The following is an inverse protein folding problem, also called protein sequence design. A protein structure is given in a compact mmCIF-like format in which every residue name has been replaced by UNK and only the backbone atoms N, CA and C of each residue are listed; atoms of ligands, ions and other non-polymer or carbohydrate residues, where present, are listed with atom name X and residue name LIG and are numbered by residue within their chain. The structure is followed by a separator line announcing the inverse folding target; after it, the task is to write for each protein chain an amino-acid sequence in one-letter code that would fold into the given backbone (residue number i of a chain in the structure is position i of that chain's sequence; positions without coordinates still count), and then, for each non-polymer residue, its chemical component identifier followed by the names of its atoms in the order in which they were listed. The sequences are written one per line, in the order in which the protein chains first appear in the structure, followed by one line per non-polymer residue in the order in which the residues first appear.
data_IF_364471580600
#
_entry.id   IF_364471580600
#
_cell.length_a   1.000
_cell.length_b   1.000
_cell.length_c   1.000
_cell.angle_alpha   90.00
_cell.angle_beta   90.00
_cell.angle_gamma   90.00
#
_symmetry.space_group_name_H-M   'P 1'
#
loop_
_entity.id
_entity.type
_entity.pdbx_description
1 polymer ?
#
# COMPACT_ATOMS: atom_id res chain seq x y z
N UNK A 1 2.36 -14.29 34.85
CA UNK A 1 1.39 -14.62 32.83
C UNK A 1 1.82 -16.07 32.29
N UNK A 2 1.59 -16.77 31.68
CA UNK A 2 2.37 -18.04 31.13
C UNK A 2 3.01 -17.60 29.71
N UNK A 3 3.53 -17.88 28.97
CA UNK A 3 3.73 -18.13 27.67
C UNK A 3 2.60 -18.24 26.95
N UNK A 4 1.80 -18.91 27.09
CA UNK A 4 0.68 -19.69 26.58
C UNK A 4 -0.54 -18.86 26.54
N UNK A 5 -0.90 -17.85 27.96
CA UNK A 5 -1.55 -16.79 27.87
C UNK A 5 -1.10 -15.63 27.05
N UNK A 6 0.22 -15.45 26.94
CA UNK A 6 0.71 -14.00 26.41
C UNK A 6 0.92 -14.23 24.76
N UNK A 7 1.28 -15.48 24.44
CA UNK A 7 0.67 -15.89 23.00
C UNK A 7 -0.93 -15.47 22.36
N UNK A 8 -1.53 -15.98 23.36
CA UNK A 8 -3.12 -15.35 22.98
C UNK A 8 -3.38 -14.01 23.16
N UNK A 9 -3.08 -13.60 23.86
CA UNK A 9 -2.87 -12.07 23.80
C UNK A 9 -2.58 -11.53 22.67
N UNK A 10 -1.39 -11.55 22.41
CA UNK A 10 -0.98 -10.90 21.35
C UNK A 10 -1.38 -11.46 19.89
N UNK A 11 -2.17 -12.51 19.62
CA UNK A 11 -2.50 -13.25 18.83
C UNK A 11 -4.22 -12.49 18.43
N UNK A 12 -4.38 -12.45 19.91
CA UNK A 12 -5.81 -11.39 19.79
C UNK A 12 -6.00 -9.84 18.83
N UNK A 13 -4.74 -9.47 19.19
CA UNK A 13 -4.49 -8.02 19.31
C UNK A 13 -4.16 -8.28 17.75
N UNK A 14 -3.32 -8.82 16.90
CA UNK A 14 -3.32 -8.89 15.97
C UNK A 14 -4.04 -9.51 15.22
N UNK A 15 -5.19 -10.23 15.53
CA UNK A 15 -6.43 -10.63 14.54
C UNK A 15 -7.47 -9.06 14.39
N UNK A 16 -7.43 -8.64 15.72
CA UNK A 16 -8.44 -6.68 15.70
C UNK A 16 -7.41 -5.81 14.77
N UNK A 17 -5.83 -6.03 14.72
CA UNK A 17 -5.72 -5.16 13.68
C UNK A 17 -6.14 -5.55 12.09
N UNK A 18 -5.59 -7.20 12.00
CA UNK A 18 -6.17 -7.24 10.22
C UNK A 18 -8.13 -6.71 10.42
N UNK A 19 -8.71 -7.03 11.24
CA UNK A 19 -9.94 -7.22 11.21
C UNK A 19 -10.37 -5.34 10.69
N UNK A 20 -9.35 -4.48 11.45
CA UNK A 20 -9.88 -3.16 11.25
C UNK A 20 -9.05 -2.60 10.15
N UNK A 21 -7.41 -3.22 9.39
CA UNK A 21 -7.43 -2.81 8.06
C UNK A 21 -7.72 -3.45 7.03
N UNK A 22 -9.24 -4.79 7.11
CA UNK A 22 -9.82 -5.54 6.31
C UNK A 22 -11.11 -4.84 5.79
N UNK A 23 -11.57 -3.66 7.32
CA UNK A 23 -12.69 -2.52 6.50
C UNK A 23 -12.01 -1.45 6.01
N UNK A 24 -11.14 -0.93 5.97
CA UNK A 24 -9.98 0.00 5.54
C UNK A 24 -10.36 -0.23 3.92
N UNK A 25 -9.40 -1.50 3.42
CA UNK A 25 -9.70 -2.41 2.28
C UNK A 25 -10.69 -2.78 1.66
N UNK A 26 -12.11 -2.46 2.52
CA UNK A 26 -13.64 -3.10 2.12
C UNK A 26 -14.27 -1.32 1.46
N UNK A 27 -13.76 -0.47 2.24
CA UNK A 27 -14.36 1.06 1.94
C UNK A 27 -13.36 1.66 0.80
N UNK A 28 -11.75 0.97 0.42
CA UNK A 28 -11.34 1.51 -0.70
C UNK A 28 -11.94 0.96 -1.71
N UNK A 29 -11.71 -0.03 -2.00
CA UNK A 29 -12.03 -1.63 -2.72
C UNK A 29 -13.67 -0.97 -3.18
N UNK A 30 -14.64 -0.67 -2.47
CA UNK A 30 -15.94 -0.54 -2.63
C UNK A 30 -16.14 0.73 -3.53
N UNK A 31 -15.23 1.96 -3.04
CA UNK A 31 -14.91 3.45 -3.80
C UNK A 31 -14.57 3.33 -5.27
N UNK A 32 -13.32 2.22 -4.94
CA UNK A 32 -13.05 2.65 -6.57
C UNK A 32 -13.85 1.87 -7.89
N UNK A 33 -14.44 0.63 -6.96
CA UNK A 33 -15.18 -0.32 -7.80
C UNK A 33 -16.40 0.48 -8.74
N UNK A 34 -17.10 1.52 -7.11
CA UNK A 34 -17.89 2.24 -8.03
C UNK A 34 -17.73 2.90 -8.55
N UNK A 35 -16.53 3.62 -9.09
CA UNK A 35 -16.00 4.30 -9.93
C UNK A 35 -15.21 3.52 -11.45
N UNK A 36 -15.65 2.52 -11.65
CA UNK A 36 -15.44 1.17 -12.20
C UNK A 36 -14.42 0.64 -12.67
N UNK A 37 -13.24 1.16 -11.40
CA UNK A 37 -11.92 -0.08 -11.37
C UNK A 37 -12.48 -1.01 -11.47
N UNK A 38 -11.11 -1.91 -11.81
CA UNK A 38 -11.16 -3.12 -11.44
C UNK A 38 -10.14 -3.80 -10.62
N UNK A 39 -10.05 -4.71 -9.70
CA UNK A 39 -9.10 -5.22 -9.07
C UNK A 39 -8.24 -6.39 -10.10
N UNK A 40 -6.64 -6.36 -9.60
CA UNK A 40 -5.85 -6.87 -9.97
C UNK A 40 -5.62 -8.07 -9.50
N UNK A 41 -5.57 -9.70 -9.63
CA UNK A 41 -5.51 -11.06 -8.97
C UNK A 41 -6.32 -11.03 -7.90
N UNK A 42 -6.14 -12.29 -7.56
CA UNK A 42 -7.00 -12.67 -6.03
C UNK A 42 -7.13 -11.54 -5.23
N UNK A 43 -7.89 -11.94 -4.28
CA UNK A 43 -8.15 -11.08 -3.27
C UNK A 43 -7.22 -11.20 -1.49
N UNK A 44 -6.00 -11.38 -2.16
CA UNK A 44 -4.71 -11.74 -1.04
C UNK A 44 -4.25 -10.51 -1.42
N UNK A 45 -3.57 -10.23 -0.34
CA UNK A 45 -3.01 -8.68 0.15
C UNK A 45 -1.69 -9.15 0.85
N UNK A 46 -1.38 -9.72 1.61
CA UNK A 46 -0.96 -9.77 2.73
C UNK A 46 0.98 -10.19 1.85
N UNK A 47 1.91 -9.42 2.34
CA UNK A 47 3.32 -9.89 1.83
C UNK A 47 3.98 -9.73 3.11
N UNK A 48 4.71 -11.25 3.38
CA UNK A 48 5.88 -11.23 4.25
C UNK A 48 7.42 -11.25 3.88
N UNK A 49 8.06 -10.92 4.64
CA UNK A 49 9.92 -11.30 4.21
C UNK A 49 10.21 -12.67 4.44
N UNK A 50 9.42 -13.26 4.95
CA UNK A 50 9.84 -14.92 5.52
C UNK A 50 8.95 -15.70 5.66
N UNK A 51 8.86 -16.52 5.58
CA UNK A 51 8.67 -18.32 6.21
C UNK A 51 9.29 -19.12 6.73
N UNK A 52 10.61 -18.93 6.88
CA UNK A 52 11.62 -19.62 7.38
C UNK A 52 11.23 -19.73 9.32
N UNK A 53 11.45 -20.77 9.53
CA UNK A 53 11.59 -21.09 10.82
C UNK A 53 12.58 -20.71 11.39
N UNK A 54 14.01 -20.10 10.79
CA UNK A 54 15.03 -19.50 11.29
C UNK A 54 15.08 -18.12 11.37
N UNK A 55 14.01 -17.32 10.60
CA UNK A 55 13.55 -15.89 10.87
C UNK A 55 11.80 -15.61 11.29
N UNK A 56 11.43 -16.35 12.38
CA UNK A 56 9.72 -15.87 12.87
C UNK A 56 9.74 -14.41 13.29
N UNK A 57 10.79 -13.56 13.19
CA UNK A 57 10.57 -12.30 13.03
C UNK A 57 9.74 -11.66 11.81
N UNK A 58 9.77 -12.30 10.91
CA UNK A 58 9.67 -11.79 9.42
C UNK A 58 8.18 -12.35 9.31
N UNK A 59 7.87 -13.22 10.05
CA UNK A 59 6.56 -13.75 9.54
C UNK A 59 5.36 -12.95 9.29
N UNK A 60 5.64 -12.06 10.09
CA UNK A 60 4.31 -10.97 9.78
C UNK A 60 4.60 -10.06 8.11
N UNK A 61 3.36 -9.82 7.49
CA UNK A 61 3.08 -9.00 6.95
C UNK A 61 3.75 -7.56 7.28
N UNK A 62 4.77 -7.40 6.50
CA UNK A 62 5.65 -5.82 6.25
C UNK A 62 5.05 -4.63 6.00
N UNK A 63 3.74 -5.38 4.71
CA UNK A 63 3.05 -4.59 4.31
C UNK A 63 1.56 -5.58 3.69
N UNK A 64 0.87 -4.98 3.07
CA UNK A 64 -0.56 -5.16 2.91
C UNK A 64 -0.78 -4.69 1.33
N UNK A 65 -1.01 -5.07 -0.24
CA UNK A 65 -1.36 -4.77 -1.29
C UNK A 65 -2.36 -5.19 -1.47
N UNK A 66 -3.00 -4.14 -2.56
CA UNK A 66 -4.26 -4.07 -3.35
C UNK A 66 -4.02 -2.94 -4.96
N UNK A 67 -4.36 -3.89 -5.90
CA UNK A 67 -3.65 -2.78 -7.07
C UNK A 67 -4.94 -3.05 -7.95
N UNK A 68 -5.21 -2.02 -8.60
CA UNK A 68 -6.25 -1.69 -9.60
C UNK A 68 -6.41 -1.15 -11.35
N UNK A 69 -6.56 -1.19 -12.24
CA UNK A 69 -6.83 -0.87 -13.37
C UNK A 69 -7.97 -0.69 -13.75
N UNK A 70 -7.75 0.45 -14.81
CA UNK A 70 -9.07 1.06 -15.37
C UNK A 70 -8.76 1.59 -16.97
N UNK A 71 -9.45 0.87 -18.08
CA UNK A 71 -9.06 1.35 -19.40
C UNK A 71 -7.92 0.71 -20.03
N UNK A 72 -7.23 0.52 -19.16
CA UNK A 72 -5.75 0.00 -19.27
C UNK A 72 -5.23 -1.03 -18.36
N UNK A 73 -4.40 -2.17 -18.97
CA UNK A 73 -3.92 -3.27 -17.80
C UNK A 73 -3.06 -3.16 -17.28
N UNK A 74 -2.05 -1.68 -17.97
CA UNK A 74 -0.42 -1.87 -17.82
C UNK A 74 -0.08 -0.64 -17.09
N UNK A 75 -1.78 0.91 -16.70
CA UNK A 75 -1.49 1.50 -15.83
C UNK A 75 -2.60 1.45 -15.01
N UNK A 76 -2.31 1.49 -13.71
CA UNK A 76 -3.48 1.53 -12.44
C UNK A 76 -2.89 2.57 -11.13
N UNK A 77 -3.70 2.16 -10.06
CA UNK A 77 -3.46 2.77 -8.90
C UNK A 77 -3.55 1.90 -7.75
N UNK A 78 -2.66 1.82 -6.71
CA UNK A 78 -2.47 1.05 -5.89
C UNK A 78 -2.42 1.06 -4.42
N UNK A 79 -2.96 0.83 -3.40
CA UNK A 79 -2.55 1.39 -1.96
C UNK A 79 -1.77 0.41 -1.40
N UNK A 80 -1.07 0.20 -0.33
CA UNK A 80 -0.24 -0.16 0.39
C UNK A 80 -0.59 -0.06 1.90
N UNK A 81 -0.54 -0.56 2.84
CA UNK A 81 -1.11 -0.52 4.64
C UNK A 81 0.29 -1.24 4.70
N UNK A 82 1.56 -0.05 5.11
CA UNK A 82 2.94 -0.46 5.36
C UNK A 82 2.72 -0.36 7.31
N UNK A 83 3.62 -1.79 7.87
CA UNK A 83 3.33 -2.07 9.06
C UNK A 83 5.11 -1.68 9.66
N UNK A 84 5.81 -2.10 8.82
CA UNK A 84 7.35 -2.10 9.31
C UNK A 84 7.50 -1.67 7.97
N UNK A 85 9.18 -1.52 7.87
CA UNK A 85 10.04 -0.95 6.97
C UNK A 85 10.29 -1.47 5.45
N UNK A 86 11.27 -1.50 4.80
CA UNK A 86 11.87 -1.78 4.20
C UNK A 86 13.13 -2.71 4.83
N UNK A 87 13.63 -1.87 5.36
CA UNK A 87 15.55 -2.29 5.58
C UNK A 87 15.52 -1.54 7.04
N UNK A 88 16.66 -2.09 7.53
CA UNK A 88 17.10 -1.34 9.51
C UNK A 88 17.32 0.67 8.60
N UNK A 89 17.64 0.73 7.90
CA UNK A 89 17.60 2.28 7.62
C UNK A 89 15.93 3.02 7.08
N UNK A 90 15.48 2.58 6.48
CA UNK A 90 13.89 2.38 6.76
C UNK A 90 12.64 1.96 7.73
N UNK A 91 13.17 2.41 8.75
CA UNK A 91 11.77 2.22 9.85
C UNK A 91 10.71 2.74 10.07
N UNK A 92 9.40 2.30 9.91
CA UNK A 92 8.37 2.87 10.02
C UNK A 92 7.58 2.58 11.41
N UNK A 93 8.07 3.68 12.44
CA UNK A 93 7.54 4.39 13.62
C UNK A 93 5.91 3.77 13.42
N UNK A 94 5.03 4.31 12.87
CA UNK A 94 3.33 3.99 12.79
C UNK A 94 2.98 4.05 11.14
N UNK A 95 1.62 2.63 11.25
CA UNK A 95 1.08 2.59 10.43
C UNK A 95 0.86 3.06 9.34
N UNK A 96 1.04 3.10 8.22
CA UNK A 96 1.01 4.13 6.61
C UNK A 96 0.57 3.63 5.83
N UNK A 97 0.31 4.11 5.08
CA UNK A 97 -0.39 4.10 3.89
C UNK A 97 0.21 5.05 2.70
N UNK A 98 0.43 3.96 1.72
CA UNK A 98 1.42 4.37 0.51
C UNK A 98 -0.14 4.49 -0.68
N UNK A 99 -0.05 5.47 -1.01
CA UNK A 99 -0.93 5.68 -1.80
C UNK A 99 -0.36 5.73 -3.58
N UNK A 100 -0.53 5.22 -4.57
CA UNK A 100 0.40 4.80 -5.64
C UNK A 100 -0.16 4.84 -6.88
N UNK A 101 0.42 5.94 -7.89
CA UNK A 101 -0.10 5.54 -9.58
C UNK A 101 1.20 4.83 -10.30
N UNK A 102 1.11 3.52 -10.92
CA UNK A 102 2.05 2.33 -11.31
C UNK A 102 1.40 2.36 -12.67
N UNK A 103 2.74 2.25 -13.33
CA UNK A 103 2.39 2.39 -14.89
C UNK A 103 3.72 1.42 -15.70
N UNK A 104 3.17 0.59 -16.41
CA UNK A 104 4.44 -0.38 -17.14
C UNK A 104 4.87 -0.16 -18.12
N UNK A 105 6.36 -0.09 -18.62
CA UNK A 105 7.06 0.55 -19.76
C UNK A 105 7.28 -0.35 -20.54
N UNK A 106 7.15 -1.57 -20.06
CA UNK A 106 7.66 -2.98 -21.20
C UNK A 106 6.02 -3.70 -21.89
N UNK A 107 5.22 -3.13 -21.56
CA UNK A 107 4.20 -3.43 -22.17
C UNK A 107 3.29 -4.36 -21.52
N UNK A 108 3.82 -4.98 -20.06
CA UNK A 108 3.41 -5.66 -19.99
C UNK A 108 2.26 -5.29 -18.59
N UNK A 109 1.10 -6.17 -18.84
CA UNK A 109 0.26 -5.92 -17.35
C UNK A 109 0.76 -5.59 -16.29
N UNK A 110 -0.09 -4.66 -15.40
CA UNK A 110 0.77 -4.14 -14.45
C UNK A 110 -0.16 -5.66 -13.27
N UNK A 111 0.92 -5.89 -12.59
CA UNK A 111 0.23 -7.28 -11.36
C UNK A 111 0.94 -6.67 -10.03
N UNK A 112 0.24 -6.79 -9.03
CA UNK A 112 1.06 -7.13 -7.74
C UNK A 112 2.05 -7.50 -7.34
N UNK A 113 3.35 -6.39 -6.83
CA UNK A 113 4.39 -6.82 -6.76
C UNK A 113 5.04 -5.79 -5.49
N UNK A 114 5.78 -6.57 -4.93
CA UNK A 114 7.08 -5.60 -3.72
C UNK A 114 7.34 -4.42 -4.97
N UNK A 115 7.75 -4.28 -5.76
CA UNK A 115 8.51 -2.96 -6.62
C UNK A 115 7.43 -1.28 -6.49
N UNK A 116 6.28 -1.98 -6.50
CA UNK A 116 4.77 -1.13 -6.00
C UNK A 116 5.15 -0.42 -5.03
N UNK A 117 5.94 -0.34 -3.47
CA UNK A 117 6.46 0.30 -2.84
C UNK A 117 7.14 0.93 -2.85
N UNK A 118 7.82 1.10 -3.78
CA UNK A 118 9.67 1.74 -3.60
C UNK A 118 9.57 3.10 -3.67
N UNK A 119 8.38 3.81 -4.48
CA UNK A 119 8.83 5.24 -4.34
C UNK A 119 8.68 6.17 -2.66
N UNK A 120 9.72 7.05 -2.87
CA UNK A 120 9.85 7.57 -1.46
C UNK A 120 10.96 6.40 -0.74
N UNK A 121 11.26 5.23 -0.89
CA UNK A 121 11.90 4.64 -0.06
C UNK A 121 12.99 4.60 -0.70
N UNK A 122 13.72 4.21 -1.87
CA UNK A 122 14.89 4.25 -2.72
C UNK A 122 15.37 5.60 -2.54
N UNK A 123 16.60 5.86 -2.44
CA UNK A 123 17.72 6.89 -2.55
C UNK A 123 17.03 7.71 -4.41
N UNK A 124 17.04 6.87 -5.37
CA UNK A 124 16.65 7.22 -6.59
C UNK A 124 15.55 7.95 -6.66
N UNK A 125 14.61 8.12 -5.84
CA UNK A 125 12.79 8.36 -5.41
C UNK A 125 13.30 9.76 -5.41
N UNK A 126 12.67 10.85 -6.32
CA UNK A 126 12.57 12.03 -6.40
C UNK A 126 11.46 12.49 -5.70
N UNK A 127 11.69 14.06 -5.02
CA UNK A 127 10.26 14.70 -4.86
C UNK A 127 9.82 15.41 -5.95
N UNK A 128 8.11 15.31 -6.22
CA UNK A 128 7.28 16.03 -7.33
C UNK A 128 7.23 17.20 -7.02
N UNK A 129 7.29 17.53 -5.30
CA UNK A 129 7.22 18.89 -5.11
C UNK A 129 7.12 19.29 -3.97
N UNK A 130 6.96 19.88 -3.11
CA UNK A 130 6.49 19.96 -1.46
C UNK A 130 4.90 20.52 -1.03
N UNK A 131 4.17 20.42 -1.70
CA UNK A 131 2.64 20.36 -1.76
C UNK A 131 2.47 19.03 -0.86
N UNK A 132 1.39 19.63 0.49
CA UNK A 132 0.70 18.24 1.01
C UNK A 132 -0.31 17.68 0.11
N UNK A 133 -0.18 16.12 -0.20
CA UNK A 133 0.87 15.42 0.02
C UNK A 133 2.51 15.30 -0.50
N UNK A 134 3.11 15.19 -0.06
CA UNK A 134 4.45 15.52 -0.45
C UNK A 134 4.73 13.57 -1.84
N UNK A 135 4.49 14.32 -3.06
CA UNK A 135 4.43 13.30 -4.01
C UNK A 135 6.43 12.77 -4.21
N UNK A 136 6.45 11.16 -4.17
CA UNK A 136 7.54 10.91 -4.63
C UNK A 136 7.51 9.90 -5.86
N UNK A 137 8.51 10.19 -7.16
CA UNK A 137 8.63 9.16 -8.19
C UNK A 137 9.74 8.71 -7.93
N UNK A 138 10.02 7.03 -8.45
CA UNK A 138 10.89 6.59 -8.75
C UNK A 138 10.82 5.84 -10.19
N UNK A 139 11.67 5.27 -10.74
CA UNK A 139 11.37 4.98 -12.24
C UNK A 139 12.39 3.90 -12.30
N UNK A 140 11.67 2.62 -12.31
CA UNK A 140 12.53 1.20 -12.64
C UNK A 140 12.91 1.01 -13.88
N UNK A 141 13.66 0.26 -14.56
CA UNK A 141 13.43 -0.55 -15.65
C UNK A 141 12.00 -0.74 -16.79
N UNK A 142 10.94 -1.60 -15.67
CA UNK A 142 10.06 -1.84 -16.54
C UNK A 142 8.88 -1.08 -15.77
N UNK A 143 8.98 0.13 -15.15
CA UNK A 143 7.76 0.64 -14.35
C UNK A 143 8.57 2.03 -14.04
N UNK A 144 6.85 2.63 -13.97
CA UNK A 144 7.13 4.36 -13.54
C UNK A 144 5.75 3.95 -12.12
N UNK A 145 6.99 4.57 -10.89
CA UNK A 145 5.35 4.56 -10.10
C UNK A 145 5.70 5.91 -9.15
N UNK A 146 4.52 6.63 -9.22
CA UNK A 146 4.75 8.20 -8.38
C UNK A 146 3.64 7.53 -6.88
N UNK A 147 4.35 8.26 -5.72
CA UNK A 147 3.77 7.55 -4.51
C UNK A 147 3.30 9.04 -3.53
N UNK A 148 2.40 8.66 -3.41
CA UNK A 148 2.06 9.86 -1.38
C UNK A 148 2.11 8.54 0.08
N UNK A 149 2.31 9.38 0.71
CA UNK A 149 2.27 8.94 1.72
C UNK A 149 1.44 9.40 2.49
N UNK A 150 0.57 8.77 3.54
CA UNK A 150 -0.59 9.32 5.02
C UNK A 150 -0.44 8.32 5.77
N UNK A 151 -0.53 9.15 7.20
CA UNK A 151 -0.82 8.41 8.39
C UNK A 151 -2.27 7.98 8.34
N UNK A 152 -1.85 6.58 9.08
CA UNK A 152 -3.39 5.84 9.04
C UNK A 152 -4.14 6.66 10.59
N UNK A 153 -3.86 7.17 11.10
CA UNK A 153 -4.59 8.12 12.25
C UNK A 153 -5.43 9.19 11.34
N UNK A 154 -4.85 9.52 10.05
CA UNK A 154 -5.87 10.36 9.07
C UNK A 154 -7.22 10.07 8.99
N UNK A 155 -7.10 8.76 8.56
CA UNK A 155 -8.26 8.00 7.81
C UNK A 155 -9.68 7.38 8.86
N UNK A 156 -9.93 8.70 9.43
CA UNK A 156 -10.93 8.42 10.30
C UNK A 156 -12.46 8.14 10.58
N UNK A 157 -12.85 8.15 8.72
CA UNK A 157 -13.92 7.90 8.19
C UNK A 157 -14.03 7.17 6.16
N UNK A 158 -15.02 7.28 6.19
CA UNK A 158 -15.05 7.03 4.90
C UNK A 158 -15.31 8.14 4.25
N UNK A 159 -15.36 8.78 4.28
CA UNK A 159 -15.26 10.29 3.79
C UNK A 159 -13.94 10.45 3.79
N UNK A 160 -12.88 10.36 4.53
CA UNK A 160 -11.91 10.60 4.83
C UNK A 160 -11.15 9.73 3.51
N UNK A 161 -11.47 8.24 3.71
CA UNK A 161 -11.22 7.59 2.49
C UNK A 161 -11.15 8.31 1.09
N UNK A 162 -12.73 8.60 0.73
CA UNK A 162 -12.48 9.39 -0.34
C UNK A 162 -11.68 10.60 -0.59
N UNK A 163 -12.12 11.34 0.44
CA UNK A 163 -10.49 12.98 0.36
C UNK A 163 -9.65 12.38 0.51
N UNK A 164 -9.15 11.17 1.14
CA UNK A 164 -7.27 11.30 1.26
C UNK A 164 -6.94 10.72 0.15
N UNK A 165 -7.58 9.41 0.03
CA UNK A 165 -6.85 8.41 -1.36
C UNK A 165 -7.59 8.45 -2.16
N UNK A 166 -9.04 8.25 -2.85
CA UNK A 166 -9.63 7.60 -3.49
C UNK A 166 -9.76 8.85 -4.74
N UNK A 167 -10.24 10.52 -4.16
CA UNK A 167 -10.25 11.62 -4.75
C UNK A 167 -8.70 11.74 -5.29
N UNK A 168 -7.87 11.93 -4.59
CA UNK A 168 -6.18 12.00 -5.30
C UNK A 168 -5.63 10.98 -5.87
N UNK A 169 -5.89 9.37 -5.74
CA UNK A 169 -5.24 8.61 -6.45
C UNK A 169 -6.09 8.91 -8.16
N UNK A 170 -6.87 9.21 -7.81
CA UNK A 170 -7.74 9.64 -9.49
C UNK A 170 -7.21 10.65 -9.92
N UNK A 171 -6.93 12.07 -9.80
CA UNK A 171 -6.00 13.15 -10.00
C UNK A 171 -4.61 12.52 -10.58
N UNK A 172 -4.46 12.04 -9.63
CA UNK A 172 -2.65 11.75 -9.92
C UNK A 172 -2.58 10.98 -11.04
N UNK A 173 -3.94 9.55 -11.25
CA UNK A 173 -4.09 8.74 -12.53
C UNK A 173 -4.43 9.45 -13.56
N UNK A 174 -4.96 10.99 -13.93
CA UNK A 174 -5.49 11.91 -14.76
C UNK A 174 -3.90 12.50 -15.12
N UNK A 175 -2.95 12.57 -14.66
CA UNK A 175 -2.11 13.32 -14.60
C UNK A 175 -1.60 14.48 -14.01
N UNK A 176 -2.69 14.80 -13.02
CA UNK A 176 -2.52 16.10 -12.22
C UNK A 176 -2.10 15.94 -10.97
N UNK A 177 -1.28 16.54 -10.40
CA UNK A 177 -0.52 16.39 -9.27
C UNK A 177 -1.69 17.22 -8.04
#
# INVERSE_FOLDING_TARGET
MSIGEEMKHVYGEMVKIYTEVGKLISVIEGELVKKGWTAVGDHGVTWDRSSSYESPEFWLPYFMQRVYTKDNDKKGVAFNILFDGLDEDHQITYPTLSCVVAERKDGKPLVKCNGIISAGWEKDSHSLGDRYPKLYQTDYTDITITNYFLPLDEITSEAKVRELIVEPLMKMYGGYP
#
